data_IF_721554761196
#
_entry.id   IF_721554761196
#
_cell.length_a   1.000
_cell.length_b   1.000
_cell.length_c   1.000
_cell.angle_alpha   90.00
_cell.angle_beta   90.00
_cell.angle_gamma   90.00
#
_symmetry.space_group_name_H-M   'P 1'
#
loop_
_entity.id
_entity.type
_entity.pdbx_description
1 polymer ?
#
# COMPACT_ATOMS: atom_id res chain seq x y z
N UNK A 1 -15.45 3.10 5.46
CA UNK A 1 -15.40 2.20 6.90
C UNK A 1 -14.12 1.40 7.06
N UNK A 2 -13.66 1.04 7.79
CA UNK A 2 -12.22 0.06 8.24
C UNK A 2 -13.36 -1.02 9.01
N UNK A 3 -12.93 -2.16 8.54
CA UNK A 3 -13.25 -3.41 9.07
C UNK A 3 -12.82 -3.52 10.36
N UNK A 4 -13.55 -3.92 11.68
CA UNK A 4 -13.64 -4.18 13.06
C UNK A 4 -13.48 -5.21 13.42
N UNK A 5 -13.33 -6.33 12.44
CA UNK A 5 -13.67 -7.45 12.82
C UNK A 5 -11.80 -8.41 12.82
N UNK A 6 -11.56 -8.95 14.13
CA UNK A 6 -10.61 -9.96 14.19
C UNK A 6 -10.63 -11.34 13.40
N UNK A 7 -9.47 -11.81 13.11
CA UNK A 7 -9.33 -12.98 12.22
C UNK A 7 -8.59 -13.22 13.20
N UNK A 8 -9.16 -14.98 14.27
CA UNK A 8 -8.91 -15.82 14.94
C UNK A 8 -8.11 -16.94 14.25
N UNK A 9 -7.11 -17.68 14.75
CA UNK A 9 -6.79 -18.86 14.69
C UNK A 9 -6.37 -19.59 15.83
N UNK A 10 -6.35 -20.96 16.24
CA UNK A 10 -6.16 -21.53 17.52
C UNK A 10 -4.86 -22.60 17.28
N UNK A 11 -3.85 -22.46 18.35
CA UNK A 11 -2.78 -23.26 18.48
C UNK A 11 -3.25 -24.75 18.84
N UNK A 12 -3.10 -25.70 18.67
CA UNK A 12 -3.69 -27.11 18.85
C UNK A 12 -2.03 -28.03 19.08
N UNK A 13 -2.13 -28.35 20.57
CA UNK A 13 -1.36 -29.32 21.26
C UNK A 13 -1.41 -30.80 21.36
N UNK A 14 -0.32 -30.93 20.58
CA UNK A 14 -1.26 -32.58 19.78
C UNK A 14 -0.58 -33.47 21.41
N UNK A 15 -1.48 -33.95 21.95
CA UNK A 15 -0.74 -35.15 23.77
C UNK A 15 -1.70 -34.85 24.55
N UNK A 16 -1.69 -33.39 24.69
CA UNK A 16 -2.33 -32.37 25.76
C UNK A 16 -3.52 -32.48 26.10
N UNK A 17 -3.90 -32.85 27.44
CA UNK A 17 -5.49 -32.81 27.65
C UNK A 17 -5.90 -31.44 27.45
N UNK A 18 -7.21 -31.17 26.54
CA UNK A 18 -7.53 -29.67 27.05
C UNK A 18 -8.38 -29.13 27.84
N UNK A 19 -7.68 -28.25 29.30
CA UNK A 19 -8.46 -28.61 30.53
C UNK A 19 -8.85 -27.17 30.54
N UNK A 20 -8.81 -26.47 29.77
CA UNK A 20 -8.67 -24.73 29.24
C UNK A 20 -9.26 -24.23 28.31
N UNK A 21 -10.67 -23.54 28.10
CA UNK A 21 -10.64 -22.14 26.80
C UNK A 21 -9.95 -21.46 25.84
N UNK A 22 -9.41 -21.73 24.75
CA UNK A 22 -8.49 -21.23 24.16
C UNK A 22 -8.92 -19.77 24.31
N UNK A 23 -8.42 -18.50 24.94
CA UNK A 23 -9.04 -17.52 24.39
C UNK A 23 -8.12 -16.31 23.48
N UNK A 24 -8.69 -15.41 22.81
CA UNK A 24 -7.74 -15.04 21.40
C UNK A 24 -6.68 -13.39 22.22
N UNK A 25 -5.60 -13.91 21.52
CA UNK A 25 -4.79 -13.22 22.34
C UNK A 25 -5.07 -11.69 22.33
N UNK A 26 -4.19 -10.73 23.31
CA UNK A 26 -4.74 -9.57 23.29
C UNK A 26 -4.13 -8.62 22.43
N UNK A 27 -5.04 -8.35 21.17
CA UNK A 27 -4.51 -6.79 20.29
C UNK A 27 -3.89 -5.80 20.63
N UNK A 28 -3.06 -4.79 20.46
CA UNK A 28 -3.44 -3.57 20.64
C UNK A 28 -4.57 -2.71 19.72
N UNK A 29 -4.85 -1.30 20.07
CA UNK A 29 -6.14 -0.85 19.41
C UNK A 29 -5.91 -0.62 17.87
N UNK A 30 -6.79 -0.64 17.18
CA UNK A 30 -6.33 -0.12 15.68
C UNK A 30 -5.71 0.95 15.20
N UNK A 31 -5.52 1.85 16.18
CA UNK A 31 -4.96 3.27 16.35
C UNK A 31 -3.79 3.09 17.73
N UNK A 32 -2.77 2.43 17.54
CA UNK A 32 -1.90 2.34 18.67
C UNK A 32 -0.55 2.16 17.85
N UNK A 33 -0.06 3.41 17.52
CA UNK A 33 0.86 3.67 16.54
C UNK A 33 2.34 3.79 17.40
N UNK A 34 2.30 3.44 18.98
CA UNK A 34 3.39 3.21 19.40
C UNK A 34 3.90 1.53 19.23
N UNK A 35 2.76 0.74 19.51
CA UNK A 35 2.90 -0.42 18.88
C UNK A 35 3.32 -0.85 17.46
N UNK A 36 2.89 -0.33 16.87
CA UNK A 36 3.30 -0.27 15.17
C UNK A 36 5.21 0.30 14.87
N UNK A 37 4.98 1.27 15.93
CA UNK A 37 6.07 1.75 15.56
C UNK A 37 7.65 0.63 16.43
N UNK A 38 7.51 0.55 17.35
CA UNK A 38 7.91 -0.59 18.35
C UNK A 38 8.24 -2.08 17.47
N UNK A 39 7.47 -2.17 16.70
CA UNK A 39 7.91 -3.54 15.81
C UNK A 39 8.51 -3.10 14.56
N UNK A 40 8.35 -1.98 14.30
CA UNK A 40 9.08 -1.73 12.71
C UNK A 40 10.53 -0.74 13.51
N UNK A 41 10.09 -0.19 14.30
CA UNK A 41 11.92 -0.36 14.59
C UNK A 41 12.89 -1.24 15.03
N UNK A 42 12.17 -2.68 15.22
CA UNK A 42 13.13 -3.79 15.40
C UNK A 42 13.30 -4.59 13.85
N UNK A 43 12.94 -4.04 12.71
CA UNK A 43 13.75 -4.81 11.79
C UNK A 43 14.78 -4.33 11.47
N UNK A 44 15.69 -5.54 11.21
CA UNK A 44 16.83 -5.43 10.39
C UNK A 44 17.33 -6.79 9.76
N UNK A 45 18.21 -6.81 8.68
CA UNK A 45 18.81 -8.02 8.23
C UNK A 45 19.69 -8.98 8.74
N UNK A 46 19.28 -10.22 8.71
CA UNK A 46 20.48 -10.68 9.93
C UNK A 46 22.01 -11.13 9.42
N UNK A 47 22.23 -11.01 7.94
CA UNK A 47 23.33 -11.02 7.35
C UNK A 47 23.31 -9.39 6.14
N UNK A 48 23.61 -8.15 6.68
CA UNK A 48 23.83 -6.99 5.79
C UNK A 48 24.83 -6.87 4.79
N UNK A 49 25.06 -7.72 3.97
CA UNK A 49 26.01 -8.47 3.08
C UNK A 49 26.27 -7.21 1.92
N UNK A 50 25.18 -6.64 1.50
CA UNK A 50 24.81 -5.77 0.21
C UNK A 50 24.14 -4.29 0.94
N UNK A 51 24.43 -3.47 1.34
CA UNK A 51 24.14 -2.42 1.60
C UNK A 51 24.49 -1.88 0.58
N UNK A 52 23.89 -0.51 -0.58
CA UNK A 52 24.67 0.16 -1.02
C UNK A 52 25.31 1.16 -0.47
N UNK A 53 26.68 1.94 -0.68
CA UNK A 53 27.31 3.18 0.61
C UNK A 53 27.39 3.81 -0.54
N UNK A 54 27.60 4.13 -1.80
CA UNK A 54 27.36 5.32 -3.22
C UNK A 54 25.99 5.61 -3.38
N UNK A 55 25.46 6.96 -3.22
CA UNK A 55 24.11 7.39 -3.69
C UNK A 55 24.14 8.23 -4.64
N UNK A 56 24.24 7.53 -5.85
CA UNK A 56 24.02 8.13 -6.97
C UNK A 56 22.88 9.17 -7.52
N UNK A 57 21.76 8.88 -6.99
CA UNK A 57 20.87 9.72 -6.73
C UNK A 57 19.83 9.54 -5.80
N UNK A 58 19.28 10.74 -5.39
CA UNK A 58 18.36 11.07 -4.03
C UNK A 58 16.98 11.07 -4.46
N UNK A 59 16.09 10.44 -4.53
CA UNK A 59 14.88 10.31 -4.41
C UNK A 59 14.00 11.07 -3.45
N UNK A 60 13.31 12.24 -3.77
CA UNK A 60 12.03 12.72 -2.95
C UNK A 60 10.33 12.06 -3.37
N UNK A 61 10.09 11.00 -2.98
CA UNK A 61 8.15 10.95 -3.09
C UNK A 61 7.57 11.09 -2.26
N UNK A 62 6.64 12.23 -2.62
CA UNK A 62 5.39 12.34 -1.91
C UNK A 62 4.73 11.07 -2.28
N UNK A 63 3.64 10.81 -0.81
CA UNK A 63 2.62 9.59 -1.40
C UNK A 63 1.03 10.51 -0.95
N UNK A 64 -0.02 10.75 -2.11
CA UNK A 64 -0.94 11.27 -1.11
C UNK A 64 -2.76 10.35 -2.04
N UNK A 65 -3.37 10.73 -1.18
CA UNK A 65 -4.46 10.75 -1.23
C UNK A 65 -5.22 12.03 -1.81
N UNK A 66 -5.39 12.01 -3.34
CA UNK A 66 -6.17 12.91 -3.80
C UNK A 66 -7.75 12.65 -4.38
N UNK A 67 -8.69 13.50 -4.84
CA UNK A 67 -9.69 13.75 -5.01
C UNK A 67 -9.60 14.05 -6.57
N UNK A 68 -10.13 13.43 -7.60
CA UNK A 68 -9.73 14.09 -8.79
C UNK A 68 -11.78 14.85 -9.24
N UNK A 69 -11.62 15.72 -10.32
CA UNK A 69 -12.44 15.93 -10.97
C UNK A 69 -13.41 14.92 -11.69
N UNK A 70 -14.72 14.16 -10.97
CA UNK A 70 -15.44 13.40 -11.58
C UNK A 70 -15.73 13.57 -12.89
N UNK A 71 -15.62 13.12 -14.13
CA UNK A 71 -16.63 13.28 -15.92
C UNK A 71 -17.75 12.17 -16.11
N UNK A 72 -17.89 11.38 -15.18
CA UNK A 72 -18.69 10.44 -15.22
C UNK A 72 -20.18 10.66 -16.01
N UNK A 73 -20.63 10.07 -16.93
CA UNK A 73 -21.89 10.09 -17.22
C UNK A 73 -23.24 9.10 -16.61
N UNK A 74 -22.72 8.73 -15.42
CA UNK A 74 -23.11 8.40 -14.40
C UNK A 74 -22.53 8.97 -12.85
N UNK A 75 -22.84 9.96 -12.34
CA UNK A 75 -21.71 10.54 -11.16
C UNK A 75 -22.45 9.71 -10.00
N UNK A 76 -23.88 9.52 -9.93
CA UNK A 76 -23.85 9.17 -8.23
C UNK A 76 -23.38 7.69 -8.14
N UNK A 77 -22.81 6.62 -9.50
CA UNK A 77 -22.56 5.59 -9.05
C UNK A 77 -20.90 5.13 -9.22
N UNK A 78 -19.97 6.53 -9.29
CA UNK A 78 -18.91 6.50 -9.76
C UNK A 78 -18.20 7.69 -8.82
N UNK A 79 -18.90 8.51 -8.45
CA UNK A 79 -18.23 9.72 -7.95
C UNK A 79 -18.69 9.83 -6.40
N UNK A 80 -17.95 9.01 -5.29
CA UNK A 80 -18.35 8.86 -4.49
C UNK A 80 -17.08 9.27 -3.45
N UNK A 81 -16.03 10.25 -4.16
CA UNK A 81 -15.03 11.09 -3.25
C UNK A 81 -15.86 12.59 -2.69
N UNK A 82 -15.23 12.93 -2.03
CA UNK A 82 -15.35 14.25 -1.33
C UNK A 82 -15.82 15.28 -2.50
N UNK A 83 -16.40 16.09 -2.31
CA UNK A 83 -16.93 17.42 -3.06
C UNK A 83 -17.59 16.44 -4.18
N UNK A 84 -17.92 15.33 -4.77
CA UNK A 84 -18.83 14.39 -5.73
C UNK A 84 -17.28 14.19 -6.62
N UNK A 85 -16.51 14.21 -6.44
CA UNK A 85 -15.15 13.57 -7.14
C UNK A 85 -14.78 12.01 -6.93
N UNK A 86 -13.48 11.45 -7.64
CA UNK A 86 -13.32 10.72 -7.77
C UNK A 86 -12.14 10.26 -6.84
N UNK A 87 -11.84 9.74 -5.71
CA UNK A 87 -10.77 9.42 -5.12
C UNK A 87 -9.93 8.64 -5.67
N UNK A 88 -8.80 9.49 -5.83
CA UNK A 88 -7.22 8.49 -6.59
C UNK A 88 -6.22 8.65 -5.29
N UNK A 89 -5.20 8.53 -5.60
CA UNK A 89 -3.58 8.38 -5.62
C UNK A 89 -2.65 9.07 -6.35
N UNK A 90 -1.68 9.51 -5.52
CA UNK A 90 -0.37 10.05 -6.46
C UNK A 90 0.71 9.73 -5.57
N UNK A 91 1.46 9.32 -6.84
CA UNK A 91 2.85 9.98 -6.14
C UNK A 91 3.92 11.21 -6.67
N UNK A 92 4.48 11.80 -6.15
CA UNK A 92 4.88 13.03 -6.63
C UNK A 92 3.58 14.05 -7.25
N UNK A 93 2.58 14.31 -6.91
CA UNK A 93 1.34 14.63 -7.46
C UNK A 93 1.00 13.99 -8.20
N UNK A 94 1.35 12.95 -9.34
CA UNK A 94 1.34 12.36 -10.37
C UNK A 94 0.36 10.65 -9.87
N UNK A 95 -0.69 10.90 -10.48
CA UNK A 95 -2.01 9.94 -10.34
C UNK A 95 -1.73 8.72 -11.33
N UNK A 96 -1.09 7.52 -11.14
CA UNK A 96 -0.99 6.68 -12.27
C UNK A 96 -2.01 6.72 -13.19
N UNK A 97 -2.14 6.87 -14.32
CA UNK A 97 -3.35 5.79 -15.17
C UNK A 97 -3.02 4.99 -16.36
N UNK A 98 -3.02 3.92 -16.01
CA UNK A 98 -3.12 2.81 -16.64
C UNK A 98 -3.02 2.65 -18.30
N UNK A 99 -2.23 2.75 -18.66
CA UNK A 99 -2.10 2.18 -20.60
C UNK A 99 -2.73 1.31 -20.86
N UNK A 100 -3.47 1.22 -21.85
CA UNK A 100 -4.33 -0.03 -22.58
C UNK A 100 -2.98 -0.96 -23.28
N UNK A 101 -1.85 -0.57 -23.12
CA UNK A 101 -1.25 -1.19 -24.12
C UNK A 101 0.30 -1.71 -22.28
N UNK A 102 1.03 -2.71 -22.60
CA UNK A 102 1.80 -3.05 -21.55
C UNK A 102 3.33 -1.77 -21.68
N UNK A 103 3.55 -1.34 -20.22
CA UNK A 103 4.57 -0.30 -20.39
C UNK A 103 5.67 -1.04 -20.50
N UNK A 104 5.97 -2.57 -20.51
CA UNK A 104 6.91 -3.26 -20.99
C UNK A 104 7.06 -3.09 -22.67
N UNK A 105 6.15 -3.45 -22.94
CA UNK A 105 5.15 -4.04 -24.49
C UNK A 105 5.96 -3.04 -25.31
N UNK A 106 5.11 -1.54 -24.74
CA UNK A 106 5.41 -0.39 -25.71
C UNK A 106 7.78 -0.33 -25.47
N UNK A 107 8.08 -0.55 -24.23
CA UNK A 107 9.52 -0.23 -24.24
C UNK A 107 10.15 -1.01 -25.15
N UNK A 108 9.66 -2.33 -25.17
CA UNK A 108 10.59 -3.09 -26.04
C UNK A 108 10.13 -3.10 -27.98
N UNK A 109 8.85 -2.76 -28.00
CA UNK A 109 8.83 -2.27 -29.27
C UNK A 109 8.71 -1.21 -29.64
N UNK A 110 9.08 -0.15 -29.12
CA UNK A 110 9.56 1.02 -29.28
C UNK A 110 8.08 2.00 -29.76
N UNK A 111 6.91 1.31 -29.20
CA UNK A 111 6.04 2.28 -29.22
C UNK A 111 5.69 3.68 -28.74
N UNK A 112 5.29 4.91 -29.01
CA UNK A 112 5.36 5.51 -28.61
C UNK A 112 3.90 6.26 -27.81
N UNK A 113 3.80 6.67 -26.96
CA UNK A 113 2.72 7.79 -26.32
C UNK A 113 1.98 6.86 -25.29
N UNK A 114 2.62 6.08 -24.70
CA UNK A 114 1.89 4.95 -23.33
C UNK A 114 2.55 5.70 -22.20
N UNK A 115 3.74 5.92 -22.10
CA UNK A 115 4.47 6.60 -21.26
C UNK A 115 5.77 7.46 -21.30
N UNK A 116 5.88 8.18 -20.44
CA UNK A 116 6.99 9.13 -20.21
C UNK A 116 8.07 8.87 -19.60
N UNK A 117 9.06 9.42 -19.97
CA UNK A 117 10.22 9.39 -18.84
C UNK A 117 10.64 10.23 -17.97
N UNK A 118 9.99 10.66 -17.24
CA UNK A 118 10.19 12.15 -16.80
C UNK A 118 9.31 12.22 -15.64
N UNK A 119 8.97 10.54 -14.98
CA UNK A 119 8.89 10.90 -13.56
C UNK A 119 9.50 11.85 -12.23
N UNK A 120 9.33 12.92 -11.66
CA UNK A 120 10.33 13.17 -11.12
C UNK A 120 9.97 12.76 -9.86
N UNK A 121 11.88 12.76 -9.33
CA UNK A 121 12.18 12.51 -7.91
C UNK A 121 13.77 13.32 -7.89
#
# INVERSE_FOLDING_TARGET
PFQNISSIAYFHYIGAMPNSIALPAPLPTFNDNLAVKTVMDGLRSLNPNYIPKEIDTNLFITIGLNVQQCRSKTPQQNCQGANGGVMAASMNNISFFRPNLSLLEAYYKKINGYFTEDFPG
#
